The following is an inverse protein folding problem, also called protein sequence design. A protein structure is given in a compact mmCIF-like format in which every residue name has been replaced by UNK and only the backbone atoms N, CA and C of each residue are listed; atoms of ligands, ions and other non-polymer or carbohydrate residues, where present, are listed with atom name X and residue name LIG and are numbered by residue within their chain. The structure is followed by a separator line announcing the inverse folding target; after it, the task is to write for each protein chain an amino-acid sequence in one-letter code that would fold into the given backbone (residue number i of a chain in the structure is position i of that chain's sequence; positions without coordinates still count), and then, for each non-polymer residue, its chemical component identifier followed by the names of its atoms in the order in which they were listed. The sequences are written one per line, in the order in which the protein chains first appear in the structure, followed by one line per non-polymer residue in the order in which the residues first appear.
data_IF_276744894996
#
_entry.id   IF_276744894996
#
_cell.length_a   1.000
_cell.length_b   1.000
_cell.length_c   1.000
_cell.angle_alpha   90.00
_cell.angle_beta   90.00
_cell.angle_gamma   90.00
#
_symmetry.space_group_name_H-M   'P 1'
#
loop_
_entity.id
_entity.type
_entity.pdbx_description
1 polymer ?
#
# COMPACT_ATOMS: atom_id res chain seq x y z
N UNK A 1 -50.99 -50.87 -67.28
CA UNK A 1 -50.40 -50.53 -65.86
C UNK A 1 -49.73 -49.57 -65.56
N UNK A 2 -49.95 -47.97 -66.12
CA UNK A 2 -49.61 -46.95 -65.52
C UNK A 2 -49.98 -46.47 -64.47
N UNK A 3 -50.93 -46.90 -64.29
CA UNK A 3 -51.86 -45.58 -63.22
C UNK A 3 -52.18 -46.49 -61.58
N UNK A 4 -50.71 -47.49 -61.48
CA UNK A 4 -50.65 -48.09 -59.87
C UNK A 4 -49.47 -47.77 -59.88
N UNK A 5 -48.45 -47.41 -60.55
CA UNK A 5 -47.31 -46.96 -60.65
C UNK A 5 -47.24 -45.42 -59.75
N UNK A 6 -48.24 -44.65 -60.45
CA UNK A 6 -48.77 -43.16 -59.73
C UNK A 6 -48.90 -43.03 -58.72
N UNK A 7 -49.32 -43.73 -57.87
CA UNK A 7 -50.20 -43.77 -56.85
C UNK A 7 -49.05 -44.22 -55.12
N UNK A 8 -47.64 -45.30 -55.70
CA UNK A 8 -47.14 -45.90 -54.96
C UNK A 8 -45.67 -44.68 -54.77
N UNK A 9 -45.59 -43.72 -55.85
CA UNK A 9 -44.49 -42.38 -54.95
C UNK A 9 -45.09 -41.56 -54.31
N UNK A 10 -46.76 -41.36 -54.43
CA UNK A 10 -47.34 -40.52 -53.70
C UNK A 10 -47.39 -40.97 -52.28
N UNK A 11 -47.64 -42.07 -51.61
CA UNK A 11 -47.74 -42.69 -50.37
C UNK A 11 -46.34 -42.89 -49.54
N UNK A 12 -45.10 -42.99 -50.54
CA UNK A 12 -43.70 -42.92 -50.19
C UNK A 12 -42.89 -41.61 -49.72
N UNK A 13 -42.94 -40.75 -50.49
CA UNK A 13 -42.92 -39.19 -50.03
C UNK A 13 -43.76 -38.56 -49.00
N UNK A 14 -45.29 -39.09 -48.86
CA UNK A 14 -46.03 -38.90 -47.64
C UNK A 14 -45.47 -39.47 -46.26
N UNK A 15 -44.78 -40.61 -46.70
CA UNK A 15 -44.14 -41.58 -45.41
C UNK A 15 -42.56 -40.92 -45.13
N UNK A 16 -41.62 -40.44 -45.46
CA UNK A 16 -40.46 -40.06 -46.02
C UNK A 16 -40.68 -38.67 -45.15
N UNK A 17 -41.11 -37.49 -45.46
CA UNK A 17 -41.74 -36.49 -45.00
C UNK A 17 -42.03 -36.85 -43.69
N UNK A 18 -43.44 -37.80 -42.96
CA UNK A 18 -43.66 -37.60 -41.77
C UNK A 18 -42.88 -38.23 -40.82
N UNK A 19 -41.66 -38.98 -41.20
CA UNK A 19 -40.72 -38.96 -40.51
C UNK A 19 -39.50 -38.67 -40.08
N UNK A 20 -38.93 -37.57 -41.04
CA UNK A 20 -38.11 -36.91 -40.90
C UNK A 20 -39.06 -35.62 -40.03
N UNK A 21 -40.04 -35.29 -39.85
CA UNK A 21 -40.90 -34.18 -39.02
C UNK A 21 -41.15 -34.82 -37.77
N UNK A 22 -41.08 -36.35 -37.36
CA UNK A 22 -40.75 -36.98 -36.16
C UNK A 22 -39.57 -36.33 -35.49
N UNK A 23 -38.42 -36.96 -36.33
CA UNK A 23 -36.42 -37.25 -35.99
C UNK A 23 -36.64 -35.51 -35.39
N UNK A 24 -36.77 -34.64 -36.67
CA UNK A 24 -36.29 -33.03 -35.93
C UNK A 24 -37.41 -32.63 -34.61
N UNK A 25 -38.91 -33.19 -34.31
CA UNK A 25 -39.49 -32.53 -33.18
C UNK A 25 -38.61 -33.76 -32.52
N UNK A 26 -38.23 -34.68 -32.27
CA UNK A 26 -37.84 -35.54 -31.28
C UNK A 26 -36.05 -34.72 -30.91
N UNK A 27 -35.25 -34.44 -32.12
CA UNK A 27 -33.96 -33.79 -31.82
C UNK A 27 -34.44 -32.42 -30.93
N UNK A 28 -35.37 -31.49 -30.88
CA UNK A 28 -35.44 -30.47 -30.68
C UNK A 28 -35.87 -30.41 -28.93
N UNK A 29 -36.65 -31.60 -28.69
CA UNK A 29 -37.12 -31.63 -27.23
C UNK A 29 -36.10 -32.47 -26.53
N UNK A 30 -35.17 -32.85 -26.75
CA UNK A 30 -34.24 -33.79 -26.02
C UNK A 30 -33.02 -32.71 -25.99
N UNK A 31 -33.14 -31.39 -26.53
CA UNK A 31 -31.99 -30.43 -26.70
C UNK A 31 -32.69 -29.14 -25.46
N UNK A 32 -34.08 -29.33 -25.91
CA UNK A 32 -34.66 -28.61 -24.75
C UNK A 32 -34.61 -29.17 -23.41
N UNK A 33 -34.32 -30.92 -22.99
CA UNK A 33 -34.41 -31.19 -21.77
C UNK A 33 -32.68 -31.04 -21.25
N UNK A 34 -31.81 -30.94 -22.47
CA UNK A 34 -30.50 -30.96 -22.01
C UNK A 34 -30.40 -29.72 -21.43
N UNK A 35 -30.52 -28.56 -22.27
CA UNK A 35 -30.70 -26.97 -21.48
C UNK A 35 -31.80 -26.54 -20.20
N UNK A 36 -32.62 -27.73 -19.52
CA UNK A 36 -33.40 -27.13 -18.45
C UNK A 36 -32.64 -28.60 -17.54
N UNK A 37 -31.81 -29.66 -18.24
CA UNK A 37 -30.93 -30.28 -16.75
C UNK A 37 -29.33 -29.68 -16.30
N UNK A 38 -29.10 -29.03 -17.70
CA UNK A 38 -28.02 -27.81 -16.85
C UNK A 38 -27.70 -27.02 -16.08
N UNK A 39 -29.23 -26.82 -16.05
CA UNK A 39 -29.85 -26.07 -14.82
C UNK A 39 -30.09 -26.61 -13.36
N UNK A 40 -29.21 -27.57 -12.88
CA UNK A 40 -28.95 -28.00 -12.07
C UNK A 40 -28.42 -26.89 -10.96
N UNK A 41 -29.34 -26.26 -9.81
CA UNK A 41 -28.76 -25.33 -9.40
C UNK A 41 -27.49 -25.26 -8.61
N UNK A 42 -26.76 -24.66 -9.14
CA UNK A 42 -25.33 -24.23 -7.85
C UNK A 42 -25.86 -23.38 -6.79
N UNK A 43 -25.71 -24.45 -6.16
CA UNK A 43 -26.60 -23.75 -4.45
C UNK A 43 -25.69 -22.16 -4.49
N UNK A 44 -26.48 -21.48 -4.41
CA UNK A 44 -26.31 -20.27 -4.53
C UNK A 44 -25.78 -20.18 -3.19
N UNK A 45 -24.53 -20.40 -2.56
CA UNK A 45 -24.02 -19.82 -1.38
C UNK A 45 -25.04 -18.77 -1.46
N UNK A 46 -25.45 -18.43 -0.13
CA UNK A 46 -26.51 -17.26 0.37
C UNK A 46 -25.48 -15.84 0.51
N UNK A 47 -25.45 -15.54 -0.96
CA UNK A 47 -24.98 -13.80 -0.89
C UNK A 47 -25.57 -13.11 -0.09
N UNK A 48 -25.10 -13.29 1.36
CA UNK A 48 -25.17 -12.21 1.96
C UNK A 48 -26.17 -10.86 1.47
N UNK A 49 -27.31 -10.59 1.63
CA UNK A 49 -28.11 -9.81 0.92
C UNK A 49 -26.87 -8.10 0.94
N UNK A 50 -26.88 -7.75 -0.49
CA UNK A 50 -25.77 -6.41 -0.92
C UNK A 50 -26.62 -5.58 0.55
N UNK A 51 -26.11 -5.37 1.19
CA UNK A 51 -26.07 -4.01 2.23
C UNK A 51 -26.22 -2.81 1.01
N UNK A 52 -26.89 -2.28 1.62
CA UNK A 52 -26.66 -0.79 0.79
C UNK A 52 -25.21 -0.37 0.65
N UNK A 53 -25.11 -0.12 -0.85
CA UNK A 53 -23.53 0.65 -0.79
C UNK A 53 -23.27 1.78 0.33
N UNK A 54 -24.15 2.27 1.25
CA UNK A 54 -24.20 2.75 2.38
C UNK A 54 -23.61 2.26 3.78
N UNK A 55 -23.27 0.80 4.06
CA UNK A 55 -23.11 0.33 4.62
C UNK A 55 -21.57 0.35 4.77
N UNK A 56 -21.52 0.15 3.45
CA UNK A 56 -19.55 -0.20 3.53
C UNK A 56 -18.85 0.58 3.80
N UNK A 57 -17.87 0.27 5.32
CA UNK A 57 -17.36 1.24 6.00
C UNK A 57 -15.63 1.49 5.40
N UNK A 58 -15.82 1.74 4.08
CA UNK A 58 -14.48 2.27 3.11
C UNK A 58 -13.99 3.33 4.78
N UNK A 59 -12.48 3.30 4.39
CA UNK A 59 -11.54 4.33 5.32
C UNK A 59 -11.25 4.31 7.00
N UNK A 60 -11.76 2.74 6.72
CA UNK A 60 -11.82 2.72 8.78
C UNK A 60 -10.95 1.74 9.20
N UNK A 61 -10.63 0.95 10.56
CA UNK A 61 -9.93 0.87 11.47
C UNK A 61 -8.78 1.07 11.43
N UNK A 62 -7.57 0.40 12.18
CA UNK A 62 -6.20 0.68 12.50
C UNK A 62 -4.67 -0.13 11.84
N UNK A 63 -5.28 -0.95 10.75
CA UNK A 63 -4.68 -2.06 10.17
C UNK A 63 -4.33 -1.27 8.82
N UNK A 64 -3.21 -1.21 8.57
CA UNK A 64 -2.69 -0.94 7.01
C UNK A 64 -2.73 -2.26 5.90
N UNK A 65 -1.33 -2.70 5.88
CA UNK A 65 -1.64 -4.18 5.67
C UNK A 65 -1.13 -5.43 6.67
N UNK A 66 -1.88 -5.96 6.02
CA UNK A 66 -1.68 -7.36 6.87
C UNK A 66 -1.08 -8.82 6.10
N UNK A 67 -0.52 -9.22 6.78
CA UNK A 67 0.15 -10.68 6.18
C UNK A 67 -0.08 -12.08 7.40
N UNK A 68 -0.26 -13.11 6.96
CA UNK A 68 -0.41 -14.32 7.19
C UNK A 68 0.06 -15.43 6.27
N UNK A 69 0.78 -16.25 7.03
CA UNK A 69 0.63 -17.41 6.42
C UNK A 69 -0.08 -18.40 5.57
N UNK A 70 0.24 -18.37 4.54
CA UNK A 70 -1.05 -19.42 4.00
C UNK A 70 -0.75 -20.96 4.32
N UNK A 71 -2.47 -21.25 5.04
CA UNK A 71 -2.90 -22.22 5.47
C UNK A 71 -2.23 -23.36 5.36
N UNK A 72 -0.96 -24.13 6.15
CA UNK A 72 -0.40 -25.25 5.55
C UNK A 72 0.84 -25.30 4.94
N UNK A 73 1.19 -23.65 4.72
CA UNK A 73 2.65 -22.99 3.97
C UNK A 73 3.48 -22.74 4.98
N UNK A 74 4.62 -23.18 5.34
CA UNK A 74 4.84 -24.50 5.62
C UNK A 74 4.18 -24.78 5.76
N UNK A 75 4.48 -26.90 6.01
CA UNK A 75 3.16 -27.74 6.54
C UNK A 75 4.03 -27.61 8.23
N UNK A 76 3.86 -27.77 9.57
CA UNK A 76 4.29 -27.87 10.74
C UNK A 76 5.04 -28.76 10.85
N UNK A 77 4.96 -30.01 9.87
CA UNK A 77 5.65 -31.27 10.17
C UNK A 77 6.28 -31.54 8.41
N UNK A 78 8.14 -31.35 8.00
CA UNK A 78 8.69 -31.52 6.78
C UNK A 78 9.44 -32.80 6.86
N UNK A 79 9.97 -33.27 6.18
CA UNK A 79 10.34 -34.33 6.12
C UNK A 79 11.81 -34.62 5.31
N UNK A 80 13.00 -34.78 5.18
CA UNK A 80 14.47 -34.66 4.48
C UNK A 80 14.40 -36.48 4.26
N UNK A 81 14.43 -36.49 3.16
CA UNK A 81 14.97 -37.59 2.43
C UNK A 81 16.27 -38.62 2.22
N UNK A 82 16.72 -37.36 2.61
CA UNK A 82 18.76 -37.23 2.26
C UNK A 82 18.97 -36.44 0.94
N UNK A 83 20.29 -36.28 0.71
CA UNK A 83 21.23 -35.93 -0.34
C UNK A 83 20.81 -35.50 -1.20
N UNK A 84 20.16 -37.27 -2.14
CA UNK A 84 19.94 -37.78 -3.05
C UNK A 84 18.46 -37.11 -3.70
N UNK A 85 17.75 -36.23 -2.83
CA UNK A 85 16.26 -35.98 -3.37
C UNK A 85 16.45 -34.65 -2.97
N UNK A 86 15.75 -34.03 -3.90
CA UNK A 86 15.00 -32.85 -4.00
C UNK A 86 13.92 -32.43 -2.59
N UNK A 87 14.17 -31.83 -1.70
CA UNK A 87 13.41 -31.93 -0.34
C UNK A 87 13.02 -30.29 -0.58
N UNK A 88 12.32 -30.29 -1.65
CA UNK A 88 11.56 -28.87 -1.91
C UNK A 88 10.86 -28.51 -0.64
N UNK A 89 10.62 -27.66 -0.50
CA UNK A 89 8.87 -27.03 0.23
C UNK A 89 8.62 -25.26 -0.21
N UNK A 90 8.01 -24.81 0.13
CA UNK A 90 6.93 -23.52 -0.21
C UNK A 90 7.04 -22.88 1.28
N UNK A 91 7.57 -21.51 1.22
CA UNK A 91 6.60 -20.87 2.40
C UNK A 91 6.35 -19.47 1.75
N UNK A 92 4.84 -19.59 1.46
CA UNK A 92 3.91 -18.73 1.49
C UNK A 92 3.42 -18.05 2.33
N UNK A 93 3.00 -16.70 2.26
CA UNK A 93 2.72 -15.97 2.89
C UNK A 93 1.47 -14.68 1.45
N UNK A 94 0.03 -14.94 2.37
CA UNK A 94 -0.72 -13.88 1.60
C UNK A 94 -0.20 -12.64 2.46
N UNK A 95 -0.37 -11.62 1.78
CA UNK A 95 -0.18 -9.96 2.32
C UNK A 95 -1.85 -9.23 1.59
N UNK A 96 -2.35 -8.34 2.07
CA UNK A 96 -3.70 -8.06 2.09
C UNK A 96 -3.67 -6.59 2.68
N UNK A 97 -3.94 -5.40 1.71
CA UNK A 97 -4.31 -4.34 2.91
C UNK A 97 -5.47 -4.06 2.58
N UNK A 98 -5.76 -3.84 4.31
CA UNK A 98 -7.34 -3.66 4.19
C UNK A 98 -7.57 -2.56 5.09
N UNK A 99 -6.25 -1.61 4.69
CA UNK A 99 -6.43 -0.20 5.12
C UNK A 99 -6.98 0.80 4.17
N UNK A 100 -6.91 2.25 4.16
CA UNK A 100 -7.25 3.14 3.09
C UNK A 100 -6.40 3.36 2.09
N UNK A 101 -4.76 3.61 2.28
CA UNK A 101 -4.39 4.03 1.47
C UNK A 101 -3.63 2.85 1.00
N UNK A 102 -2.86 3.39 -0.45
CA UNK A 102 -2.12 2.39 -1.14
C UNK A 102 -0.83 1.95 -0.22
N UNK A 103 -0.07 0.83 -0.76
CA UNK A 103 0.91 0.46 0.19
C UNK A 103 1.85 -0.25 -0.83
N UNK A 104 3.02 0.24 -0.79
CA UNK A 104 4.25 -0.67 -1.56
C UNK A 104 5.55 -1.15 -0.56
N UNK A 105 5.77 -2.46 -0.53
CA UNK A 105 6.32 -2.91 -0.17
C UNK A 105 7.21 -3.82 -0.13
N UNK A 106 8.26 -4.74 0.55
CA UNK A 106 8.90 -5.94 0.74
C UNK A 106 8.56 -7.17 1.44
N UNK A 107 8.72 -8.50 0.77
CA UNK A 107 8.36 -8.82 2.14
C UNK A 107 9.63 -10.02 2.20
N UNK A 108 9.78 -10.38 3.14
CA UNK A 108 11.49 -10.82 4.33
C UNK A 108 11.23 -12.43 4.65
N UNK A 109 11.95 -13.09 3.93
CA UNK A 109 11.93 -14.15 4.84
C UNK A 109 13.51 -14.03 5.71
N UNK A 110 13.29 -15.22 6.93
CA UNK A 110 14.64 -15.30 8.13
C UNK A 110 14.24 -16.32 8.50
N UNK A 111 15.36 -16.14 9.69
CA UNK A 111 15.00 -17.24 10.82
C UNK A 111 15.38 -18.70 10.87
N UNK A 112 15.64 -19.05 9.77
CA UNK A 112 16.03 -20.38 9.65
C UNK A 112 17.40 -20.42 9.48
N UNK A 113 18.11 -21.58 9.88
CA UNK A 113 19.34 -22.26 9.77
C UNK A 113 19.64 -22.29 8.17
N UNK A 114 20.77 -21.24 7.37
CA UNK A 114 21.54 -21.21 6.06
C UNK A 114 22.22 -22.75 6.28
N UNK A 115 22.68 -22.78 7.14
CA UNK A 115 23.58 -24.28 6.68
C UNK A 115 22.77 -25.47 6.15
N UNK A 116 21.41 -25.73 6.60
CA UNK A 116 20.32 -26.32 6.53
C UNK A 116 19.27 -26.44 5.07
N UNK A 117 19.22 -25.31 5.25
CA UNK A 117 17.89 -24.64 4.33
C UNK A 117 18.52 -23.63 3.04
N UNK A 118 18.20 -23.94 2.40
CA UNK A 118 18.89 -22.75 1.02
C UNK A 118 16.73 -22.61 0.46
N UNK A 119 17.28 -21.06 0.11
CA UNK A 119 15.89 -20.65 -0.49
C UNK A 119 16.36 -19.67 -1.56
N UNK A 120 15.88 -20.22 -2.94
CA UNK A 120 16.00 -19.85 -4.16
C UNK A 120 15.99 -17.95 -4.46
N UNK A 121 17.54 -17.45 -4.81
CA UNK A 121 17.01 -16.17 -4.69
C UNK A 121 17.79 -15.50 -3.18
N UNK A 122 17.76 -16.20 -2.47
CA UNK A 122 18.38 -15.88 -0.90
C UNK A 122 19.56 -15.95 -0.51
N UNK A 123 20.53 -15.50 -0.47
CA UNK A 123 22.23 -15.88 -0.16
C UNK A 123 23.01 -14.72 0.87
N UNK A 124 22.58 -15.46 1.97
CA UNK A 124 22.98 -14.06 3.10
C UNK A 124 24.83 -14.28 3.30
N UNK A 125 25.42 -15.18 2.10
CA UNK A 125 26.96 -15.44 2.74
C UNK A 125 27.14 -14.68 1.62
N UNK A 126 26.44 -13.73 0.57
CA UNK A 126 26.92 -13.09 -0.71
C UNK A 126 26.67 -11.35 -0.29
N UNK A 127 26.92 -10.73 0.17
CA UNK A 127 26.47 -9.57 0.76
C UNK A 127 27.49 -8.47 -0.40
N UNK A 128 26.44 -8.36 -1.68
CA UNK A 128 27.04 -8.01 -2.73
C UNK A 128 26.45 -6.71 -2.77
N UNK A 129 25.43 -6.26 -1.85
CA UNK A 129 24.49 -5.16 -2.44
C UNK A 129 25.20 -3.88 -1.29
N UNK A 130 25.99 -3.06 -2.40
CA UNK A 130 26.11 -1.15 -2.32
C UNK A 130 25.08 -0.61 -2.50
N UNK A 131 24.43 -0.71 -1.30
CA UNK A 131 22.88 0.05 -0.78
C UNK A 131 23.62 1.50 -1.37
N UNK A 132 22.97 2.17 -2.20
CA UNK A 132 22.41 3.33 -2.44
C UNK A 132 21.33 4.07 -1.59
N UNK A 133 21.74 4.36 -0.63
CA UNK A 133 20.88 5.26 0.69
C UNK A 133 20.46 6.56 -0.01
N UNK A 134 18.87 6.71 -0.09
CA UNK A 134 18.26 7.85 -0.22
C UNK A 134 18.19 8.31 1.17
N UNK A 135 18.76 9.11 1.45
CA UNK A 135 18.47 10.10 2.94
C UNK A 135 17.68 11.31 2.87
N UNK A 136 16.56 11.01 2.91
CA UNK A 136 15.34 12.45 2.55
C UNK A 136 15.39 13.34 3.92
N UNK A 137 16.61 14.01 3.68
CA UNK A 137 16.36 15.28 4.99
C UNK A 137 15.74 16.55 4.62
N UNK A 138 14.47 16.31 5.26
CA UNK A 138 13.24 17.36 5.04
C UNK A 138 12.41 17.09 4.22
N UNK A 139 10.98 16.50 4.15
CA UNK A 139 10.11 16.90 3.47
C UNK A 139 9.12 17.89 3.70
N UNK A 140 9.16 18.74 3.83
CA UNK A 140 7.46 20.03 3.53
C UNK A 140 8.31 21.30 2.82
N UNK A 141 6.72 22.40 2.78
CA UNK A 141 6.90 23.71 2.37
C UNK A 141 7.12 23.30 0.79
N UNK A 142 7.32 22.17 0.04
CA UNK A 142 7.38 21.94 -1.48
C UNK A 142 9.23 21.38 -1.26
N UNK A 143 9.73 21.78 -0.32
CA UNK A 143 10.91 21.14 -0.24
C UNK A 143 11.71 19.75 0.22
N UNK A 144 11.89 18.93 -0.94
CA UNK A 144 12.18 17.58 -0.39
C UNK A 144 13.74 17.46 -0.48
N UNK A 145 14.57 17.35 1.00
CA UNK A 145 15.80 17.73 0.51
C UNK A 145 16.06 16.01 0.63
N UNK A 146 16.82 15.65 -0.25
CA UNK A 146 17.13 14.52 0.05
C UNK A 146 19.09 14.18 -0.46
N UNK A 147 19.89 13.24 0.50
CA UNK A 147 21.02 12.89 -0.48
C UNK A 147 21.15 11.44 -1.10
N UNK A 148 21.47 11.48 -1.97
CA UNK A 148 21.40 10.48 -2.67
C UNK A 148 22.71 9.92 -2.06
N UNK A 149 22.94 8.89 -1.62
CA UNK A 149 24.46 8.07 -0.83
C UNK A 149 24.68 7.16 -1.64
N UNK A 150 25.13 6.79 -2.88
CA UNK A 150 26.09 5.56 -3.19
C UNK A 150 27.71 6.05 -3.56
N UNK A 151 27.87 4.81 -2.85
CA UNK A 151 29.29 4.76 -2.92
C UNK A 151 30.23 5.12 -4.34
N UNK A 152 29.27 4.96 -5.05
CA UNK A 152 29.68 5.04 -6.80
C UNK A 152 29.29 6.42 -7.48
N UNK A 153 28.24 7.01 -6.82
CA UNK A 153 27.88 8.47 -7.44
C UNK A 153 28.17 9.70 -6.91
N UNK A 154 28.70 10.37 -7.67
CA UNK A 154 29.04 12.29 -7.93
C UNK A 154 28.12 12.58 -8.57
N UNK A 155 27.62 13.43 -7.40
CA UNK A 155 27.39 14.77 -8.46
C UNK A 155 28.07 15.90 -8.72
N UNK A 156 28.78 15.84 -9.96
CA UNK A 156 30.08 17.02 -9.72
C UNK A 156 29.36 18.72 -9.57
N UNK A 157 30.04 19.26 -9.04
CA UNK A 157 29.63 20.33 -8.34
C UNK A 157 30.19 21.71 -9.99
N UNK A 158 29.32 22.64 -10.08
CA UNK A 158 29.92 23.55 -11.25
C UNK A 158 30.66 25.06 -10.68
N UNK A 159 30.94 25.08 -11.60
CA UNK A 159 32.40 26.52 -11.05
C UNK A 159 31.94 27.58 -10.21
N UNK A 160 30.73 27.75 -10.14
CA UNK A 160 30.23 28.76 -9.42
C UNK A 160 29.51 28.11 -7.78
N UNK A 161 29.71 27.04 -7.89
CA UNK A 161 29.41 26.58 -6.38
C UNK A 161 27.74 26.21 -5.91
N UNK A 162 26.86 26.09 -7.13
CA UNK A 162 25.51 25.81 -7.07
C UNK A 162 25.22 24.19 -7.73
N UNK A 163 25.01 23.95 -7.28
CA UNK A 163 24.12 22.26 -7.82
C UNK A 163 22.53 22.23 -8.10
N UNK A 164 22.49 21.99 -9.64
CA UNK A 164 21.12 22.21 -9.82
C UNK A 164 20.71 20.89 -10.29
N UNK A 165 20.17 20.35 -9.77
CA UNK A 165 19.64 18.67 -10.14
C UNK A 165 17.96 18.72 -10.26
N UNK A 166 17.55 18.93 -11.65
CA UNK A 166 16.18 19.04 -12.38
C UNK A 166 15.64 17.64 -12.93
N UNK A 167 14.82 16.81 -12.74
CA UNK A 167 14.26 15.72 -13.41
C UNK A 167 12.82 16.07 -13.42
N UNK A 168 13.15 16.65 -14.83
CA UNK A 168 11.49 16.74 -15.71
C UNK A 168 10.75 15.27 -15.59
N UNK A 169 9.30 15.72 -15.10
CA UNK A 169 8.44 14.07 -15.51
C UNK A 169 9.38 13.43 -14.69
N UNK A 170 9.30 13.13 -13.45
CA UNK A 170 9.83 11.79 -12.49
C UNK A 170 9.14 10.52 -13.23
N UNK A 171 7.64 10.73 -13.17
CA UNK A 171 6.96 9.96 -13.34
C UNK A 171 6.54 9.01 -14.91
N UNK A 172 7.37 10.10 -15.60
CA UNK A 172 7.14 9.35 -17.32
C UNK A 172 7.19 8.37 -17.72
N UNK A 173 6.06 8.19 -18.42
CA UNK A 173 6.28 6.39 -19.43
C UNK A 173 6.96 5.60 -18.94
N UNK A 174 8.06 5.37 -18.75
CA UNK A 174 9.29 4.32 -18.92
C UNK A 174 9.61 3.48 -16.96
N UNK A 175 8.86 4.13 -16.51
CA UNK A 175 9.19 3.37 -15.34
C UNK A 175 8.17 2.33 -15.03
N UNK A 176 8.85 1.20 -13.92
CA UNK A 176 8.10 -0.15 -13.83
C UNK A 176 6.88 0.05 -13.55
N UNK A 177 6.32 0.79 -12.64
CA UNK A 177 5.24 1.32 -12.57
C UNK A 177 4.18 2.77 -13.17
N UNK A 178 4.65 2.94 -13.69
CA UNK A 178 4.07 3.54 -15.06
C UNK A 178 2.50 3.38 -15.43
N UNK A 179 2.32 2.10 -16.23
CA UNK A 179 1.28 1.19 -16.86
C UNK A 179 0.18 1.12 -15.41
N UNK A 180 1.07 1.09 -13.83
CA UNK A 180 0.25 0.83 -12.95
C UNK A 180 -0.66 1.87 -11.69
N UNK A 181 0.06 3.07 -11.95
CA UNK A 181 -0.74 3.90 -11.53
C UNK A 181 -0.44 4.82 -12.40
N UNK A 182 -1.99 4.77 -13.25
CA UNK A 182 -2.05 6.08 -13.87
C UNK A 182 -1.48 7.70 -13.97
N UNK A 183 -0.48 8.09 -13.90
CA UNK A 183 0.56 8.81 -13.49
C UNK A 183 0.20 10.13 -14.26
N UNK A 184 0.10 9.71 -15.49
CA UNK A 184 -0.45 10.54 -16.74
C UNK A 184 -1.87 11.58 -16.08
N UNK A 185 -2.65 10.80 -15.08
CA UNK A 185 -3.22 11.83 -14.61
C UNK A 185 -2.62 12.58 -13.18
N UNK A 186 -1.66 12.78 -12.74
CA UNK A 186 -0.80 13.45 -11.60
C UNK A 186 -0.13 14.31 -12.69
N UNK A 187 -0.06 14.99 -13.91
CA UNK A 187 0.31 15.35 -15.05
C UNK A 187 2.41 15.53 -14.48
N UNK A 188 3.03 15.94 -15.13
CA UNK A 188 4.56 15.80 -15.47
C UNK A 188 4.42 16.43 -14.06
N UNK A 189 5.28 15.77 -13.09
CA UNK A 189 5.84 15.96 -11.63
C UNK A 189 7.25 16.41 -11.97
N UNK A 190 7.91 17.87 -11.71
CA UNK A 190 8.99 18.15 -12.26
C UNK A 190 9.15 18.52 -10.54
N UNK A 191 10.99 17.72 -10.52
CA UNK A 191 11.47 18.04 -9.34
C UNK A 191 12.82 18.35 -9.56
N UNK A 192 12.90 19.73 -8.56
CA UNK A 192 14.31 20.39 -8.93
C UNK A 192 15.13 20.95 -7.71
N UNK A 193 16.24 20.13 -7.66
CA UNK A 193 17.51 20.78 -6.11
C UNK A 193 18.46 22.01 -7.11
N UNK A 194 18.07 22.94 -5.91
CA UNK A 194 19.03 23.80 -5.82
C UNK A 194 20.04 24.27 -4.80
N UNK A 195 21.32 23.69 -4.91
CA UNK A 195 21.99 24.27 -3.40
C UNK A 195 22.65 25.40 -3.91
N UNK A 196 22.86 26.30 -3.16
CA UNK A 196 23.35 27.53 -3.31
C UNK A 196 24.85 27.40 -2.38
N UNK A 197 25.70 28.61 -2.45
CA UNK A 197 26.82 28.77 -1.98
C UNK A 197 26.45 29.05 -0.77
N UNK A 198 25.33 29.65 -0.46
CA UNK A 198 24.80 30.40 1.08
C UNK A 198 24.63 29.67 1.68
N UNK A 199 24.43 28.74 1.85
CA UNK A 199 23.84 27.11 2.57
C UNK A 199 22.28 27.11 2.62
N UNK A 200 21.77 27.90 1.60
CA UNK A 200 20.17 27.70 1.31
C UNK A 200 20.52 26.91 0.21
N UNK A 201 19.58 25.63 0.91
CA UNK A 201 19.52 24.23 -0.08
C UNK A 201 17.86 24.89 -0.19
N UNK A 202 17.32 24.55 -1.78
CA UNK A 202 16.18 24.20 -1.70
C UNK A 202 15.22 23.30 -2.87
N UNK A 203 15.20 22.41 -2.45
CA UNK A 203 14.27 21.28 -3.61
C UNK A 203 12.73 21.95 -3.54
N UNK A 204 12.12 21.87 -4.94
CA UNK A 204 11.00 22.49 -5.29
C UNK A 204 10.47 20.96 -5.97
N UNK A 205 9.21 20.54 -5.51
CA UNK A 205 8.50 19.97 -6.01
C UNK A 205 7.33 20.68 -6.90
N UNK A 206 7.20 20.80 -7.75
CA UNK A 206 6.95 21.74 -8.80
C UNK A 206 5.48 21.23 -9.42
N UNK A 207 4.29 21.14 -8.94
CA UNK A 207 3.11 20.86 -9.68
C UNK A 207 2.40 21.81 -10.83
N UNK A 208 3.22 21.92 -12.12
CA UNK A 208 3.29 22.88 -12.96
C UNK A 208 2.10 22.70 -13.76
N UNK A 209 1.14 21.94 -13.65
CA UNK A 209 -0.24 21.09 -14.24
C UNK A 209 -1.06 21.87 -13.34
N UNK A 210 -1.75 23.02 -13.76
CA UNK A 210 -3.13 23.30 -12.69
C UNK A 210 -4.19 21.60 -13.06
N UNK A 211 -4.32 21.05 -13.67
CA UNK A 211 -5.28 19.45 -13.85
C UNK A 211 -4.60 19.11 -12.86
N UNK A 212 -3.56 19.11 -12.26
CA UNK A 212 -3.13 17.63 -11.10
C UNK A 212 -4.30 17.76 -10.28
N UNK A 213 -5.06 16.64 -9.98
CA UNK A 213 -6.37 16.19 -9.10
C UNK A 213 -5.22 15.62 -7.70
N UNK A 214 -5.23 16.38 -7.02
CA UNK A 214 -4.85 16.34 -5.64
C UNK A 214 -4.76 16.06 -4.73
N UNK A 215 -6.56 15.44 -5.25
CA UNK A 215 -7.02 14.09 -4.57
C UNK A 215 -6.48 12.76 -4.83
N UNK A 216 -6.37 12.63 -5.93
CA UNK A 216 -5.47 11.46 -6.57
C UNK A 216 -4.21 11.03 -6.12
N UNK A 217 -3.62 12.40 -5.78
CA UNK A 217 -2.58 11.86 -5.26
C UNK A 217 -2.31 11.97 -3.82
N UNK A 218 -3.16 11.80 -3.11
CA UNK A 218 -3.66 11.52 -1.71
C UNK A 218 -3.55 9.99 -1.97
N UNK A 219 -3.61 9.20 -0.37
CA UNK A 219 -3.79 8.29 0.00
C UNK A 219 -2.86 7.55 -0.72
N UNK A 220 -1.57 7.80 -0.23
CA UNK A 220 -0.42 7.59 -0.28
C UNK A 220 0.02 7.06 -2.02
N UNK A 221 -0.58 7.61 -3.23
CA UNK A 221 -0.31 7.40 -4.25
C UNK A 221 1.06 8.52 -4.80
N UNK A 222 0.87 9.86 -4.16
CA UNK A 222 2.24 10.80 -4.89
C UNK A 222 3.68 10.00 -3.86
N UNK A 223 3.52 9.05 -2.80
CA UNK A 223 4.39 9.02 -1.59
C UNK A 223 5.17 7.83 -2.06
N UNK A 224 3.90 6.52 -2.93
CA UNK A 224 4.94 5.55 -3.72
C UNK A 224 5.81 6.32 -4.72
N UNK A 225 5.18 6.74 -5.56
CA UNK A 225 5.52 7.72 -6.53
C UNK A 225 6.60 8.52 -6.25
N UNK A 226 7.38 8.90 -5.15
CA UNK A 226 8.61 9.59 -4.40
C UNK A 226 9.61 8.84 -4.07
N UNK A 227 9.15 7.44 -3.45
CA UNK A 227 9.68 6.62 -2.66
C UNK A 227 10.41 5.58 -3.69
N UNK A 228 10.00 5.53 -4.99
CA UNK A 228 9.97 4.71 -6.03
C UNK A 228 11.67 4.16 -6.56
N UNK A 229 12.72 4.62 -5.99
CA UNK A 229 13.97 4.61 -5.57
C UNK A 229 14.37 3.52 -4.73
N UNK A 230 13.77 3.40 -3.75
CA UNK A 230 13.42 1.95 -2.61
C UNK A 230 13.64 0.92 -3.64
N UNK A 231 14.65 -0.17 -3.15
CA UNK A 231 14.44 -1.22 -3.63
C UNK A 231 14.67 -2.24 -2.80
N UNK A 232 13.37 -3.10 -2.59
CA UNK A 232 13.24 -4.17 -1.57
C UNK A 232 14.02 -5.22 -2.16
N UNK A 233 14.51 -5.55 -2.98
CA UNK A 233 14.81 -6.65 -3.91
C UNK A 233 16.54 -7.01 -3.73
N UNK A 234 17.31 -5.07 -2.87
CA UNK A 234 18.55 -5.37 -2.53
C UNK A 234 18.95 -6.51 -1.00
N UNK A 235 17.63 -6.25 -0.32
CA UNK A 235 18.08 -7.31 0.64
C UNK A 235 17.24 -8.66 0.48
N UNK A 236 16.83 -9.10 -0.78
CA UNK A 236 16.57 -10.31 -0.92
C UNK A 236 15.03 -10.61 -0.74
N UNK A 237 14.28 -9.42 -0.50
CA UNK A 237 12.71 -9.18 -0.43
C UNK A 237 12.04 -9.45 -1.73
N UNK A 238 10.89 -9.71 -1.64
CA UNK A 238 10.20 -10.05 -2.62
C UNK A 238 8.96 -8.84 -2.42
N UNK A 239 8.88 -7.80 -3.75
CA UNK A 239 7.90 -6.62 -3.51
C UNK A 239 6.99 -6.88 -4.25
N UNK A 240 6.14 -6.04 -3.59
CA UNK A 240 4.66 -6.11 -3.73
C UNK A 240 4.05 -4.41 -3.67
N UNK A 241 2.90 -4.57 -4.49
CA UNK A 241 1.75 -3.03 -4.35
C UNK A 241 0.37 -3.50 -3.96
N UNK A 242 -0.28 -2.78 -3.41
CA UNK A 242 -1.48 -3.16 -3.00
C UNK A 242 -2.17 -1.85 -3.00
N UNK A 243 -3.24 -1.89 -3.95
CA UNK A 243 -4.70 -0.73 -3.28
C UNK A 243 -5.03 -1.15 -2.18
N UNK A 244 -5.47 0.01 -1.43
CA UNK A 244 -6.42 0.02 -0.31
C UNK A 244 -7.89 0.15 -0.47
N UNK A 245 -8.23 -0.79 0.75
CA UNK A 245 -9.43 -0.76 0.71
C UNK A 245 -10.28 0.14 0.44
N UNK A 246 -10.62 0.63 -0.89
CA UNK A 246 -11.74 2.23 -0.92
C UNK A 246 -12.67 2.09 -2.39
N UNK A 247 -13.31 3.05 -2.19
CA UNK A 247 -14.61 2.77 -2.88
C UNK A 247 -14.35 1.96 -4.54
N UNK A 248 -13.34 2.15 -4.91
CA UNK A 248 -12.84 1.49 -6.50
C UNK A 248 -12.04 0.30 -5.96
N UNK A 249 -11.49 -0.04 -4.68
CA UNK A 249 -10.60 -1.26 -5.06
C UNK A 249 -11.64 -2.39 -3.27
N UNK A 250 -12.61 -2.16 -3.14
CA UNK A 250 -13.54 -2.61 -2.22
C UNK A 250 -13.29 -4.23 -2.01
N UNK A 251 -12.83 -3.98 -0.40
CA UNK A 251 -11.85 -5.03 0.48
C UNK A 251 -10.07 -5.08 0.41
N UNK A 252 -10.00 -3.87 -0.66
CA UNK A 252 -8.28 -3.68 -0.59
C UNK A 252 -7.95 -4.84 -1.86
N UNK A 253 -6.62 -4.44 -2.55
CA UNK A 253 -5.63 -5.40 -2.77
C UNK A 253 -5.28 -6.90 -2.09
N UNK A 254 -4.81 -7.92 -2.67
CA UNK A 254 -4.30 -9.22 -2.25
C UNK A 254 -3.14 -9.23 -2.71
N UNK A 255 -1.91 -9.97 -2.32
CA UNK A 255 -0.75 -10.89 -3.38
C UNK A 255 -0.26 -12.23 -2.34
N UNK A 256 0.12 -13.09 -3.16
CA UNK A 256 0.83 -14.08 -2.73
C UNK A 256 2.39 -13.82 -3.11
N UNK A 257 3.06 -13.90 -1.91
CA UNK A 257 4.84 -14.30 -1.60
C UNK A 257 5.09 -15.45 -1.55
N UNK A 258 5.80 -15.78 -2.36
CA UNK A 258 6.55 -17.50 -1.99
C UNK A 258 7.84 -17.78 -2.46
N UNK A 259 8.44 -18.18 -0.97
CA UNK A 259 9.51 -18.33 -0.72
C UNK A 259 9.76 -19.63 -1.42
N UNK A 260 10.63 -20.37 -2.35
CA UNK A 260 10.84 -21.99 -2.48
C UNK A 260 11.87 -22.11 -1.78
N UNK A 261 12.01 -23.26 -1.18
CA UNK A 261 13.24 -24.00 -0.26
C UNK A 261 13.63 -25.17 -0.34
N UNK A 262 14.68 -25.07 0.08
CA UNK A 262 14.90 -26.19 -0.23
C UNK A 262 15.96 -27.11 1.38
N UNK A 263 15.41 -28.50 1.68
CA UNK A 263 16.29 -29.02 3.01
C UNK A 263 18.08 -29.07 2.29
N UNK A 264 18.86 -28.80 2.65
CA UNK A 264 20.39 -29.21 2.51
C UNK A 264 21.22 -29.34 3.43
N UNK A 265 22.20 -30.38 3.11
CA UNK A 265 23.32 -30.50 4.14
C UNK A 265 22.59 -31.00 5.26
N UNK A 266 22.13 -32.03 5.39
CA UNK A 266 21.47 -32.29 6.86
C UNK A 266 22.57 -33.16 7.69
N UNK A 267 22.71 -32.30 9.18
CA UNK A 267 23.26 -32.77 9.69
C UNK A 267 23.59 -34.52 10.17
N UNK A 268 24.67 -35.14 9.71
CA UNK A 268 24.51 -36.60 10.64
C UNK A 268 24.58 -36.73 11.91
N UNK A 269 23.85 -37.82 12.25
CA UNK A 269 23.44 -38.19 13.92
C UNK A 269 22.07 -37.58 14.14
N UNK A 270 21.56 -36.02 13.39
CA UNK A 270 20.64 -35.20 13.80
C UNK A 270 19.61 -36.21 13.37
N UNK A 271 18.36 -36.43 14.20
CA UNK A 271 17.37 -37.21 13.81
C UNK A 271 16.37 -36.15 13.31
N UNK A 272 15.95 -35.06 14.19
CA UNK A 272 14.79 -33.95 13.85
C UNK A 272 15.27 -32.77 14.45
N UNK A 273 15.17 -31.44 13.93
CA UNK A 273 15.00 -30.30 14.37
C UNK A 273 14.28 -29.37 14.44
N UNK A 274 13.95 -28.39 15.02
CA UNK A 274 13.08 -27.22 15.22
C UNK A 274 13.22 -26.24 14.20
N UNK A 275 12.70 -25.21 13.19
CA UNK A 275 13.03 -24.47 12.66
C UNK A 275 12.24 -23.28 12.45
N UNK A 276 12.51 -22.11 12.90
CA UNK A 276 11.52 -20.81 13.24
C UNK A 276 11.70 -20.14 11.96
N UNK A 277 10.83 -19.98 10.94
CA UNK A 277 10.47 -19.18 9.86
C UNK A 277 10.27 -18.05 10.14
N UNK A 278 10.91 -16.91 9.44
CA UNK A 278 10.30 -15.54 10.41
C UNK A 278 9.99 -14.47 9.32
N UNK A 279 8.33 -14.19 8.86
CA UNK A 279 8.62 -13.29 7.84
C UNK A 279 8.29 -11.90 8.46
N UNK A 280 9.04 -11.05 7.80
CA UNK A 280 9.66 -9.31 8.15
C UNK A 280 8.68 -8.83 7.05
N UNK A 281 7.35 -8.33 7.57
CA UNK A 281 7.13 -6.70 6.37
C UNK A 281 7.05 -5.68 6.02
N UNK A 282 8.04 -5.03 5.32
CA UNK A 282 8.54 -3.53 5.51
C UNK A 282 7.89 -2.68 3.94
N UNK A 283 7.02 -1.98 4.52
CA UNK A 283 5.95 -1.24 3.54
C UNK A 283 5.53 0.38 3.72
N UNK A 284 5.96 1.17 2.41
CA UNK A 284 5.06 2.08 2.41
C UNK A 284 4.12 2.19 3.35
N UNK A 285 3.19 3.51 3.96
CA UNK A 285 2.15 3.60 4.19
C UNK A 285 1.89 4.92 4.18
N UNK A 286 0.50 5.72 4.19
CA UNK A 286 0.08 7.15 4.37
C UNK A 286 -1.04 6.79 5.17
N UNK A 287 -1.31 7.08 6.37
CA UNK A 287 -2.49 7.98 6.76
C UNK A 287 -3.18 9.28 5.90
N UNK A 288 -4.33 8.71 5.91
CA UNK A 288 -5.56 9.98 5.51
C UNK A 288 -6.24 10.29 6.60
N UNK A 289 -6.77 11.65 6.48
CA UNK A 289 -7.64 12.00 7.90
C UNK A 289 -8.00 12.94 7.31
N UNK A 290 -9.41 13.17 7.44
CA UNK A 290 -10.47 14.17 6.65
C UNK A 290 -11.25 14.67 7.57
N UNK A 291 -10.78 14.82 9.29
CA UNK A 291 -12.39 15.40 10.24
C UNK A 291 -12.46 16.80 9.63
N UNK A 292 -14.15 17.01 10.05
CA UNK A 292 -14.74 18.02 9.94
C UNK A 292 -14.42 19.21 10.78
N UNK A 293 -13.47 20.31 10.81
CA UNK A 293 -13.24 21.28 11.77
C UNK A 293 -14.21 22.57 11.48
N UNK A 294 -14.34 23.56 12.71
CA UNK A 294 -15.13 24.62 12.99
C UNK A 294 -13.96 26.02 12.38
N UNK A 295 -14.15 26.39 11.33
CA UNK A 295 -13.49 28.01 10.92
C UNK A 295 -14.31 28.99 11.88
N UNK A 296 -14.30 29.81 12.85
CA UNK A 296 -14.67 31.02 13.16
C UNK A 296 -13.37 32.25 12.69
N UNK A 297 -13.84 33.40 11.76
CA UNK A 297 -13.43 34.57 12.16
C UNK A 297 -13.55 35.19 13.04
N UNK A 298 -14.47 34.61 13.77
CA UNK A 298 -15.06 36.33 14.52
C UNK A 298 -15.28 35.42 16.08
N UNK A 299 -14.01 34.73 16.97
CA UNK A 299 -14.11 33.87 17.93
C UNK A 299 -15.01 34.27 19.18
N UNK A 300 -14.91 35.57 19.05
CA UNK A 300 -15.82 36.66 20.13
C UNK A 300 -16.70 36.73 19.96
N UNK A 301 -17.28 36.50 18.84
CA UNK A 301 -18.67 37.71 18.23
C UNK A 301 -19.84 36.46 19.56
N UNK A 302 -20.30 36.78 20.33
CA UNK A 302 -21.81 36.54 20.90
C UNK A 302 -23.00 35.96 19.44
N UNK A 303 -22.57 36.80 18.78
CA UNK A 303 -24.06 36.10 17.26
C UNK A 303 -23.63 34.64 17.38
N UNK A 304 -25.30 34.30 17.09
CA UNK A 304 -25.10 32.81 16.63
C UNK A 304 -24.86 32.53 15.48
N UNK A 305 -23.85 31.12 15.79
CA UNK A 305 -22.68 30.58 14.82
C UNK A 305 -23.66 29.37 13.98
N UNK A 306 -23.19 29.11 12.96
CA UNK A 306 -22.98 27.52 12.20
C UNK A 306 -22.47 26.71 13.20
N UNK A 307 -21.39 26.36 13.68
CA UNK A 307 -20.39 25.65 14.23
C UNK A 307 -19.58 26.45 15.52
N UNK A 308 -19.34 25.59 15.95
CA UNK A 308 -17.95 26.11 17.19
C UNK A 308 -17.17 25.08 17.37
N UNK A 309 -15.96 25.98 17.17
CA UNK A 309 -14.35 24.97 17.60
C UNK A 309 -14.28 24.06 18.41
N UNK A 310 -14.38 22.50 18.09
CA UNK A 310 -14.36 21.38 19.34
C UNK A 310 -13.36 20.45 19.21
N UNK A 311 -12.75 20.24 20.21
CA UNK A 311 -11.83 18.85 19.53
C UNK A 311 -12.24 17.70 19.41
N UNK A 312 -11.55 17.33 17.80
CA UNK A 312 -11.49 15.93 16.94
C UNK A 312 -11.36 14.71 18.07
N UNK A 313 -11.82 13.74 17.94
CA UNK A 313 -11.57 12.56 18.71
C UNK A 313 -11.69 11.61 17.68
N UNK A 314 -10.51 11.02 17.30
CA UNK A 314 -10.70 9.66 16.38
C UNK A 314 -10.57 8.63 16.71
N UNK A 315 -12.10 8.08 16.55
CA UNK A 315 -12.72 6.67 17.08
C UNK A 315 -12.82 5.71 16.29
N UNK A 316 -13.25 6.28 15.14
CA UNK A 316 -13.30 4.35 13.83
C UNK A 316 -12.44 4.18 13.51
N UNK A 317 -10.89 4.79 13.72
CA UNK A 317 -9.43 4.32 12.81
C UNK A 317 -10.17 5.45 11.60
N UNK A 318 -8.69 5.07 10.84
CA UNK A 318 -8.33 5.32 9.40
C UNK A 318 -7.98 5.13 8.31
N UNK A 319 -7.91 3.15 8.65
CA UNK A 319 -7.43 2.68 8.04
C UNK A 319 -6.08 2.37 7.91
N UNK A 320 -5.60 2.86 9.11
CA UNK A 320 -4.20 3.05 9.04
C UNK A 320 -3.16 2.45 10.20
N UNK A 321 -2.30 2.42 10.38
CA UNK A 321 -1.69 2.15 11.56
C UNK A 321 -0.92 3.11 12.52
N UNK A 322 -0.51 4.14 12.38
CA UNK A 322 -0.52 5.46 12.80
C UNK A 322 -1.79 6.04 11.80
N UNK A 323 -2.28 6.61 13.63
CA UNK A 323 -3.37 7.26 13.24
C UNK A 323 -3.46 8.76 14.05
N UNK A 324 -3.73 9.86 13.64
CA UNK A 324 -4.23 11.22 14.00
C UNK A 324 -5.58 10.74 15.32
N UNK A 325 -5.65 10.91 16.16
CA UNK A 325 -5.82 10.25 17.53
C UNK A 325 -6.87 11.43 17.72
N UNK A 326 -5.98 12.59 17.91
CA UNK A 326 -6.94 13.81 18.54
C UNK A 326 -6.31 15.09 18.09
N UNK A 327 -7.28 16.31 17.61
CA UNK A 327 -7.30 17.53 17.41
C UNK A 327 -8.09 18.39 17.99
N UNK A 328 -6.92 19.55 18.61
CA UNK A 328 -7.09 20.28 19.44
C UNK A 328 -7.34 21.78 18.47
N UNK A 329 -8.16 22.63 18.71
CA UNK A 329 -8.54 23.70 17.91
C UNK A 329 -8.63 25.38 18.74
N UNK A 330 -7.96 25.98 18.18
CA UNK A 330 -7.94 27.48 18.68
C UNK A 330 -8.24 29.07 17.29
N UNK A 331 -9.19 29.24 17.71
CA UNK A 331 -9.45 29.95 16.47
C UNK A 331 -9.18 31.27 17.24
N UNK A 332 -7.96 32.62 16.38
CA UNK A 332 -8.64 33.93 16.41
C UNK A 332 -8.86 34.83 15.56
N UNK A 333 -8.98 35.97 15.47
CA UNK A 333 -9.40 36.74 14.21
C UNK A 333 -8.99 36.34 12.87
N UNK A 334 -7.31 35.89 12.98
CA UNK A 334 -7.06 35.90 11.83
C UNK A 334 -6.51 34.57 11.58
N UNK A 335 -6.09 33.85 12.28
CA UNK A 335 -5.56 32.40 12.63
C UNK A 335 -6.40 31.34 13.17
N UNK A 336 -6.43 30.08 12.74
CA UNK A 336 -6.90 28.99 13.32
C UNK A 336 -5.39 28.01 13.52
N UNK A 337 -5.35 27.62 14.98
CA UNK A 337 -4.19 26.75 15.36
C UNK A 337 -4.75 25.56 15.74
N UNK A 338 -3.98 24.28 14.90
CA UNK A 338 -4.43 23.33 15.39
C UNK A 338 -3.06 22.41 15.75
N UNK A 339 -3.72 21.71 16.97
CA UNK A 339 -2.66 21.02 17.84
C UNK A 339 -3.04 19.44 17.42
N UNK A 340 -2.27 18.86 16.36
CA UNK A 340 -2.89 17.29 15.91
C UNK A 340 -1.99 16.56 16.70
N UNK A 341 -2.80 15.26 17.36
CA UNK A 341 -1.88 14.57 18.18
C UNK A 341 -2.31 13.05 17.18
N UNK A 342 -0.81 12.47 16.93
CA UNK A 342 -0.57 11.51 16.13
C UNK A 342 -0.06 10.43 16.86
N UNK A 343 -0.56 9.22 16.64
CA UNK A 343 -0.08 7.49 17.18
C UNK A 343 0.07 6.68 16.69
N UNK A 344 0.99 6.02 17.20
CA UNK A 344 1.42 4.31 16.66
C UNK A 344 0.30 3.79 17.16
N UNK A 345 -0.85 3.39 16.46
CA UNK A 345 -1.67 2.11 17.23
C UNK A 345 -1.70 1.10 16.54
N UNK A 346 -1.12 0.68 15.66
CA UNK A 346 -0.71 -0.87 15.39
C UNK A 346 0.39 -1.67 16.26
N UNK A 347 0.59 -2.58 15.53
CA UNK A 347 1.86 -3.36 16.71
C UNK A 347 3.13 -3.48 16.04
N UNK A 348 3.49 -2.42 14.77
CA UNK A 348 4.52 -2.72 14.28
C UNK A 348 5.72 -1.60 14.98
N UNK A 349 6.36 -1.84 14.13
CA UNK A 349 7.45 -0.61 13.62
C UNK A 349 7.48 0.89 13.22
N UNK A 350 7.30 1.66 13.39
CA UNK A 350 7.27 3.05 12.45
C UNK A 350 8.92 3.29 12.21
N UNK A 351 9.39 3.49 10.63
CA UNK A 351 10.51 3.37 10.45
C UNK A 351 10.32 4.90 9.30
N UNK A 352 11.37 6.04 9.21
CA UNK A 352 11.76 6.58 8.37
C UNK A 352 11.46 5.91 6.97
N UNK A 353 10.77 6.40 6.22
CA UNK A 353 10.04 5.94 4.51
C UNK A 353 11.49 5.94 4.21
N UNK A 354 12.46 7.30 3.80
CA UNK A 354 13.51 6.97 3.37
C UNK A 354 14.82 6.07 3.65
N UNK A 355 14.65 5.61 4.77
CA UNK A 355 15.05 4.10 5.21
C UNK A 355 14.82 3.00 5.17
N UNK A 356 13.94 2.95 4.93
CA UNK A 356 12.53 1.36 4.91
C UNK A 356 13.70 0.19 4.48
N UNK A 357 14.53 0.84 3.80
CA UNK A 357 15.51 -0.84 3.02
C UNK A 357 15.91 -0.90 4.53
N UNK A 358 16.28 -0.31 5.78
CA UNK A 358 16.86 -0.86 6.61
C UNK A 358 16.28 -1.92 7.50
N UNK A 359 14.92 -1.93 7.17
CA UNK A 359 13.61 -2.59 7.99
C UNK A 359 14.48 -4.33 7.65
N UNK A 360 14.68 -4.57 6.31
CA UNK A 360 15.20 -5.67 5.98
C UNK A 360 16.39 -6.50 6.38
N UNK A 361 15.70 -8.04 7.53
CA UNK A 361 16.64 -8.89 8.04
C UNK A 361 18.33 -8.72 7.87
N UNK A 362 18.52 -8.66 6.21
CA UNK A 362 19.72 -8.67 5.72
C UNK A 362 20.19 -7.39 5.60
N UNK A 363 19.89 -6.05 6.56
CA UNK A 363 20.57 -5.14 6.03
C UNK A 363 21.60 -5.49 7.06
N UNK A 364 23.04 -5.25 6.12
CA UNK A 364 24.46 -5.02 7.12
C UNK A 364 24.28 -3.96 7.58
N UNK A 365 24.00 -3.11 7.66
CA UNK A 365 24.18 -1.77 9.25
C UNK A 365 22.66 -1.97 10.38
N UNK A 366 23.41 -1.09 11.44
CA UNK A 366 22.76 -1.57 12.62
C UNK A 366 21.29 0.04 12.45
N UNK A 367 19.99 -0.28 12.48
CA UNK A 367 19.26 0.62 12.34
C UNK A 367 19.28 0.81 13.98
N UNK A 368 19.19 2.76 13.82
CA UNK A 368 19.78 3.62 14.86
C UNK A 368 18.12 4.07 15.65
N UNK A 369 17.99 4.22 16.58
CA UNK A 369 17.07 6.01 16.93
C UNK A 369 16.34 6.71 16.09
N UNK A 370 17.63 6.83 14.89
CA UNK A 370 17.35 8.16 13.97
C UNK A 370 16.58 7.43 12.52
N UNK A 371 16.66 6.28 12.63
CA UNK A 371 15.36 5.63 11.68
C UNK A 371 14.00 5.02 12.12
N UNK A 372 14.19 5.56 13.19
CA UNK A 372 12.44 5.00 13.72
C UNK A 372 11.73 6.03 14.17
N UNK A 373 10.52 5.66 14.53
CA UNK A 373 9.78 6.77 14.95
C UNK A 373 9.19 7.80 14.37
N UNK A 374 9.30 7.76 12.57
CA UNK A 374 9.08 9.43 11.96
C UNK A 374 7.84 8.69 11.08
N UNK A 375 7.02 9.95 11.50
CA UNK A 375 5.55 10.26 10.25
C UNK A 375 6.15 11.51 9.64
N UNK A 376 6.67 11.42 8.16
CA UNK A 376 6.24 12.76 7.63
C UNK A 376 4.94 13.77 7.15
N UNK A 377 4.97 14.70 7.46
CA UNK A 377 3.67 15.46 6.80
C UNK A 377 3.75 15.70 5.12
N UNK A 378 2.73 14.71 4.75
CA UNK A 378 2.35 14.51 3.03
C UNK A 378 1.77 16.06 3.03
N UNK A 379 0.56 16.00 3.77
CA UNK A 379 0.15 17.19 3.52
C UNK A 379 -1.52 17.72 4.73
N UNK A 380 -1.36 18.89 4.80
CA UNK A 380 -1.83 19.63 5.78
C UNK A 380 -2.67 20.84 5.61
N UNK A 381 -3.78 21.09 5.28
CA UNK A 381 -4.90 21.89 4.93
C UNK A 381 -6.18 22.17 4.59
N UNK A 382 -6.55 22.94 4.95
CA UNK A 382 -8.15 23.31 4.71
C UNK A 382 -8.68 22.75 3.51
N UNK A 383 -9.48 22.28 3.17
CA UNK A 383 -10.25 21.70 1.92
C UNK A 383 -10.86 23.13 1.36
N UNK A 384 -10.63 23.38 0.20
CA UNK A 384 -10.88 24.36 -0.65
C UNK A 384 -9.65 25.48 -0.71
N UNK A 385 -8.92 25.21 0.20
CA UNK A 385 -7.92 25.94 0.17
C UNK A 385 -6.35 25.27 -0.59
N UNK A 386 -5.82 25.67 -1.63
CA UNK A 386 -4.72 25.37 -2.25
C UNK A 386 -3.13 25.37 -1.21
N UNK A 387 -3.15 26.13 -0.39
CA UNK A 387 -2.19 26.48 0.45
C UNK A 387 -2.18 25.88 1.75
N UNK A 388 -1.32 25.14 2.05
CA UNK A 388 -0.84 24.13 3.09
C UNK A 388 -0.44 25.15 4.26
N UNK A 389 -1.14 24.33 5.33
CA UNK A 389 -0.52 24.84 6.71
C UNK A 389 0.48 25.27 7.14
N UNK A 390 1.08 26.04 7.83
CA UNK A 390 2.55 26.61 8.79
C UNK A 390 2.34 25.58 9.47
N UNK A 391 3.10 24.09 9.70
CA UNK A 391 3.70 23.59 10.59
C UNK A 391 5.08 23.43 11.44
N UNK A 392 4.68 23.47 12.61
CA UNK A 392 5.80 23.07 13.56
C UNK A 392 6.02 21.97 14.62
N UNK A 393 6.35 20.57 14.24
CA UNK A 393 7.97 20.67 13.60
C UNK A 393 7.40 20.59 12.16
N UNK A 394 8.56 21.13 11.39
CA UNK A 394 8.57 20.75 9.80
C UNK A 394 8.47 19.77 9.53
N UNK A 395 8.14 19.29 8.31
CA UNK A 395 7.79 18.23 7.66
C UNK A 395 8.28 17.12 7.95
N UNK A 396 8.27 16.77 9.58
CA UNK A 396 7.56 15.47 10.14
C UNK A 396 7.69 15.19 11.94
N UNK A 397 6.54 14.38 11.86
CA UNK A 397 6.43 14.01 13.65
C UNK A 397 7.07 12.71 13.87
N UNK A 398 8.25 13.26 14.92
CA UNK A 398 8.69 11.69 15.33
C UNK A 398 7.89 11.58 17.07
N UNK A 399 7.36 10.54 17.02
CA UNK A 399 7.00 9.36 18.13
C UNK A 399 7.56 9.32 18.91
N UNK A 400 6.86 9.41 20.33
CA UNK A 400 7.65 8.70 21.39
C UNK A 400 8.09 7.45 21.73
N UNK A 401 9.13 7.15 21.59
CA UNK A 401 9.72 5.30 21.71
C UNK A 401 8.69 4.66 22.39
N UNK A 402 7.96 4.91 23.77
CA UNK A 402 7.71 4.19 24.75
C UNK A 402 6.42 4.36 24.43
N UNK A 403 5.68 5.35 24.05
CA UNK A 403 4.33 5.75 24.12
C UNK A 403 3.63 5.81 22.74
N UNK A 404 4.37 6.28 21.59
CA UNK A 404 4.24 6.07 20.11
C UNK A 404 3.65 7.54 19.82
N UNK A 405 3.49 8.22 20.62
CA UNK A 405 2.39 9.41 19.84
C UNK A 405 3.77 10.26 19.66
N UNK A 406 3.05 11.68 19.02
CA UNK A 406 3.96 12.60 18.36
C UNK A 406 2.78 13.83 18.70
N UNK A 407 3.26 15.24 18.41
CA UNK A 407 2.31 15.76 18.08
C UNK A 407 2.91 17.13 16.88
N UNK A 408 2.06 17.55 16.43
CA UNK A 408 2.30 18.29 15.36
C UNK A 408 1.54 19.67 15.37
N UNK A 409 2.02 20.87 15.83
CA UNK A 409 0.85 22.10 15.86
C UNK A 409 1.08 22.80 14.15
N UNK A 410 -0.15 23.17 13.78
CA UNK A 410 -0.42 23.68 12.46
C UNK A 410 -0.59 25.11 12.08
N UNK A 411 -0.54 26.45 11.56
CA UNK A 411 -1.30 27.46 11.65
C UNK A 411 -1.95 27.73 10.21
N UNK A 412 -3.39 27.97 10.31
CA UNK A 412 -3.86 28.65 9.31
C UNK A 412 -4.63 29.89 9.13
N UNK A 413 -4.10 30.95 8.38
CA UNK A 413 -4.38 31.97 7.97
C UNK A 413 -5.83 32.68 7.59
N UNK A 414 -6.81 32.83 8.27
CA UNK A 414 -8.24 32.74 7.65
C UNK A 414 -7.93 33.86 6.45
N UNK A 415 -8.51 33.58 5.74
CA UNK A 415 -8.30 34.49 4.23
C UNK A 415 -9.56 35.84 4.74
N UNK A 416 -8.97 37.02 4.95
CA UNK A 416 -9.57 38.25 5.58
C UNK A 416 -11.13 38.79 5.13
N UNK A 417 -10.86 38.03 3.49
CA UNK A 417 -12.10 38.89 2.60
C UNK A 417 -13.65 38.42 2.83
N UNK A 418 -13.94 39.11 4.02
CA UNK A 418 -15.67 39.55 4.44
C UNK A 418 -16.41 38.05 4.84
N UNK A 419 -15.52 37.13 5.16
CA UNK A 419 -16.40 36.16 5.96
C UNK A 419 -16.69 36.27 7.23
N UNK A 420 -17.81 36.61 7.65
CA UNK A 420 -18.45 37.29 8.66
C UNK A 420 -19.09 35.89 9.85
N UNK A 421 -19.05 34.89 9.18
CA UNK A 421 -19.58 33.67 10.11
C UNK A 421 -18.79 32.59 9.98
N UNK A 422 -18.79 31.43 11.24
CA UNK A 422 -17.91 30.75 10.75
C UNK A 422 -18.43 29.37 10.28
N UNK A 423 -17.72 28.95 9.26
CA UNK A 423 -18.33 27.38 8.67
C UNK A 423 -17.46 26.14 9.52
N UNK A 424 -17.59 25.20 8.55
CA UNK A 424 -17.41 23.92 9.09
C UNK A 424 -16.82 23.44 7.63
N UNK A 425 -15.54 23.14 8.00
CA UNK A 425 -14.70 22.20 6.40
C UNK A 425 -14.05 21.61 7.19
N UNK A 426 -13.12 20.32 6.23
CA UNK A 426 -12.36 19.24 5.82
C UNK A 426 -11.13 19.78 6.21
N UNK A 427 -10.50 19.33 7.49
CA UNK A 427 -9.32 19.52 7.66
C UNK A 427 -8.35 18.23 6.86
N UNK A 428 -7.60 18.52 5.83
CA UNK A 428 -6.80 17.17 5.61
C UNK A 428 -5.77 17.26 5.82
N UNK A 429 -5.13 15.68 6.64
CA UNK A 429 -4.14 15.19 6.93
C UNK A 429 -3.75 14.33 6.34
N UNK A 430 -2.50 14.25 6.17
CA UNK A 430 -1.37 13.13 5.20
C UNK A 430 -0.78 13.14 5.62
N UNK A 431 -0.44 11.85 6.31
CA UNK A 431 1.34 11.12 6.91
C UNK A 431 2.00 10.32 6.16
N UNK A 432 2.92 10.33 5.98
CA UNK A 432 3.67 9.18 5.47
C UNK A 432 4.81 8.65 6.21
N UNK A 433 4.83 7.43 6.11
CA UNK A 433 5.64 6.74 7.04
C UNK A 433 6.38 5.29 6.05
N UNK A 434 7.31 4.99 6.66
CA UNK A 434 7.22 3.29 6.39
C UNK A 434 6.63 2.53 7.89
N UNK A 435 6.54 1.33 8.05
CA UNK A 435 5.94 0.84 9.05
C UNK A 435 6.68 -0.96 8.49
N UNK A 436 6.69 -1.63 9.55
CA UNK A 436 7.28 -2.94 9.77
C UNK A 436 6.57 -3.47 10.62
N UNK A 437 6.46 -5.46 10.63
CA UNK A 437 5.58 -6.06 11.16
C UNK A 437 6.83 -7.57 11.09
N UNK A 438 6.73 -7.88 12.14
CA UNK A 438 7.22 -9.84 11.90
C UNK A 438 5.95 -10.27 12.44
N UNK A 439 6.00 -11.64 11.27
CA UNK A 439 5.52 -13.32 12.06
C UNK A 439 6.74 -14.33 12.02
N UNK A 440 6.06 -14.95 12.78
CA UNK A 440 7.18 -16.52 12.94
C UNK A 440 6.16 -17.56 12.93
N UNK A 441 6.49 -18.47 12.27
CA UNK A 441 6.35 -20.08 12.09
C UNK A 441 7.03 -21.09 13.18
N UNK A 442 7.05 -22.07 13.60
CA UNK A 442 7.71 -22.51 13.62
C UNK A 442 7.57 -24.13 13.09
N UNK A 443 7.97 -24.64 12.60
CA UNK A 443 8.15 -26.06 11.57
C UNK A 443 8.99 -27.01 12.16
N UNK A 444 8.98 -28.16 12.11
CA UNK A 444 9.42 -29.22 13.15
C UNK A 444 9.89 -30.28 11.21
N UNK A 445 11.21 -30.43 11.63
CA UNK A 445 11.74 -31.11 10.32
C UNK A 445 12.22 -32.81 10.63
N UNK A 446 11.94 -33.40 10.16
CA UNK A 446 12.46 -34.65 10.55
C UNK A 446 13.07 -35.55 9.41
N UNK A 447 14.14 -36.26 9.67
CA UNK A 447 14.70 -37.27 8.86
C UNK A 447 14.08 -38.52 8.24
N UNK A 448 13.68 -38.95 7.42
CA UNK A 448 12.57 -39.83 6.87
C UNK A 448 13.71 -40.94 6.52
N UNK A 449 13.51 -42.21 7.78
CA UNK A 449 14.01 -43.35 7.94
C UNK A 449 14.02 -44.39 6.78
#
# INVERSE_FOLDING_TARGET
MDILRKNRKNIYEKRVRKKTSLLITTALLLILLFVLSACTGVPRRRDTPLTSFEENRYYQGFDGVLMAFVPNMPPYRMYYYGDQYENYFDVTVETANIGSSWARGGIYLSGYDPTMIEFEGINPGRTSARACIIDIGNIGFGEFGGTLRCEDFFVGVGSEGTIDVFFNNLFGRSGPYADLYDFDRLGGIDFGYRSSAAGNERISINFNDPNIDIEYANHGVLMIGLFQGINFENGFGQEYILAGDTYEYPGGDLAHVSFRGNIVNWPPGLDQTDQTFMITNCFLYATYAAPIVCIDPTPFSEDRKVCYPTPYTGTKGQGAPVAVTYIEQENSPRQAVFTIHVKNVGRGQVYDPGKLEMCSPYFPGRVSNADLNIAYIGDIRVSGDLQRLDCTPNNFVRLDPHTGEGIITCTYNIPFSGLRSAYRTPLVVELWYGYSRTLQKRVFIKRAI
#
